data_IF_415107820549
#
_entry.id   IF_415107820549
#
_cell.length_a   1.000
_cell.length_b   1.000
_cell.length_c   1.000
_cell.angle_alpha   90.00
_cell.angle_beta   90.00
_cell.angle_gamma   90.00
#
_symmetry.space_group_name_H-M   'P 1'
#
loop_
_entity.id
_entity.type
_entity.pdbx_description
1 polymer ?
#
# COMPACT_ATOMS: atom_id res chain seq x y z
N UNK A 1 6.55 10.76 -10.53
CA UNK A 1 7.85 10.31 -10.13
C UNK A 1 7.35 8.41 -10.73
N UNK A 2 9.01 7.65 -10.07
CA UNK A 2 8.62 5.93 -10.24
C UNK A 2 8.11 5.68 -9.19
N UNK A 3 8.15 6.23 -7.81
CA UNK A 3 7.52 5.77 -6.95
C UNK A 3 5.89 6.02 -7.08
N UNK A 4 5.20 6.82 -7.52
CA UNK A 4 3.85 6.99 -7.50
C UNK A 4 3.21 5.90 -8.57
N UNK A 5 4.21 5.69 -9.64
CA UNK A 5 3.89 5.12 -10.71
C UNK A 5 3.54 3.48 -9.85
N UNK A 6 4.76 3.32 -9.19
CA UNK A 6 4.62 1.84 -8.49
C UNK A 6 3.80 1.77 -7.04
N UNK A 7 3.01 3.46 -7.00
CA UNK A 7 2.43 2.96 -5.50
C UNK A 7 1.09 2.58 -6.12
N UNK A 8 0.78 2.99 -7.19
CA UNK A 8 -0.74 3.30 -7.99
C UNK A 8 -0.65 1.36 -8.65
N UNK A 9 0.14 0.93 -8.92
CA UNK A 9 0.61 -0.36 -9.12
C UNK A 9 0.49 -1.41 -7.97
N UNK A 10 0.90 -1.09 -7.21
CA UNK A 10 0.81 -1.92 -5.72
C UNK A 10 -1.00 -1.74 -5.24
N UNK A 11 -1.41 -0.37 -5.55
CA UNK A 11 -2.88 -0.69 -5.15
C UNK A 11 -4.12 -1.16 -5.69
N UNK A 12 -3.65 -1.01 -7.18
CA UNK A 12 -4.06 -1.64 -8.38
C UNK A 12 -4.37 -3.24 -8.04
N UNK A 13 -3.15 -4.11 -7.67
CA UNK A 13 -2.90 -5.14 -7.21
C UNK A 13 -3.50 -5.68 -6.40
N UNK A 14 -3.78 -4.68 -4.85
CA UNK A 14 -4.63 -5.33 -3.83
C UNK A 14 -5.96 -5.53 -4.21
N UNK A 15 -6.72 -5.00 -5.41
CA UNK A 15 -7.90 -5.36 -6.21
C UNK A 15 -7.80 -6.93 -6.67
N UNK A 16 -6.62 -7.35 -7.44
CA UNK A 16 -6.29 -8.24 -8.47
C UNK A 16 -6.11 -9.93 -7.95
N UNK A 17 -6.78 -10.13 -6.64
CA UNK A 17 -6.40 -11.20 -5.80
C UNK A 17 -5.02 -11.77 -5.76
N UNK A 18 -4.77 -13.07 -4.98
CA UNK A 18 -3.98 -13.32 -4.43
C UNK A 18 -2.46 -13.87 -4.98
N UNK A 19 -2.90 -14.54 -5.88
CA UNK A 19 -1.68 -14.29 -7.21
C UNK A 19 -0.92 -12.94 -7.30
N UNK A 20 -1.47 -12.23 -7.69
CA UNK A 20 -1.23 -10.87 -8.29
C UNK A 20 -0.46 -10.44 -7.13
N UNK A 21 -1.05 -10.56 -5.64
CA UNK A 21 -0.30 -10.19 -4.29
C UNK A 21 1.22 -10.55 -4.43
N UNK A 22 1.01 -11.93 -4.57
CA UNK A 22 2.38 -12.39 -4.72
C UNK A 22 3.34 -12.21 -5.68
N UNK A 23 2.69 -12.18 -6.66
CA UNK A 23 3.81 -11.92 -7.39
C UNK A 23 4.47 -9.61 -7.55
N UNK A 24 3.40 -9.24 -7.00
CA UNK A 24 3.73 -7.88 -6.76
C UNK A 24 4.89 -7.60 -5.13
N UNK A 25 4.07 -8.67 -4.47
CA UNK A 25 5.37 -8.69 -3.28
C UNK A 25 6.58 -9.04 -3.50
N UNK A 26 6.73 -10.45 -4.53
CA UNK A 26 8.10 -11.09 -4.89
C UNK A 26 9.11 -9.90 -5.66
N UNK A 27 8.25 -8.93 -6.47
CA UNK A 27 8.62 -7.79 -6.98
C UNK A 27 9.53 -6.95 -6.26
N UNK A 28 9.01 -6.60 -4.81
CA UNK A 28 9.76 -5.68 -4.08
C UNK A 28 10.66 -5.85 -3.54
N UNK A 29 11.57 -7.45 -3.39
CA UNK A 29 12.98 -7.66 -3.21
C UNK A 29 14.37 -7.01 -3.94
N UNK A 30 15.39 -7.54 -3.43
CA UNK A 30 16.90 -6.93 -4.38
C UNK A 30 17.12 -6.19 -3.67
N UNK A 31 18.47 -5.50 -4.24
CA UNK A 31 19.20 -4.73 -3.98
C UNK A 31 18.85 -3.34 -3.76
N UNK A 32 18.71 -3.03 -2.58
CA UNK A 32 18.14 -1.61 -2.46
C UNK A 32 16.62 -1.82 -2.11
N UNK A 33 16.10 -2.96 -2.08
CA UNK A 33 14.70 -2.52 -1.48
C UNK A 33 14.19 -2.11 -0.59
N UNK A 34 14.79 -2.02 0.64
CA UNK A 34 14.26 -1.19 1.64
C UNK A 34 13.79 0.01 1.16
N UNK A 35 15.25 0.73 0.59
CA UNK A 35 14.94 2.17 0.51
C UNK A 35 13.61 2.66 -0.92
N UNK A 36 13.36 1.66 -2.08
CA UNK A 36 13.03 1.55 -3.14
C UNK A 36 11.29 1.40 -2.26
N UNK A 37 11.22 0.37 -1.21
CA UNK A 37 9.65 -0.16 -0.61
C UNK A 37 9.54 1.38 -0.62
N UNK A 38 9.91 1.23 0.65
CA UNK A 38 10.04 2.95 1.60
C UNK A 38 9.58 3.97 0.55
N UNK A 39 10.00 4.87 -0.11
CA UNK A 39 9.77 5.93 -0.81
C UNK A 39 8.09 5.25 -1.66
N UNK A 40 7.92 3.76 -1.91
CA UNK A 40 6.64 3.26 -2.12
C UNK A 40 5.56 3.77 -1.20
N UNK A 41 6.10 2.97 -0.29
CA UNK A 41 5.22 3.26 1.12
C UNK A 41 4.69 5.04 1.17
N UNK A 42 5.63 5.94 1.38
CA UNK A 42 5.20 7.19 1.18
C UNK A 42 3.99 7.55 -0.17
N UNK A 43 4.75 7.19 -1.20
CA UNK A 43 3.74 7.58 -2.14
C UNK A 43 2.05 6.61 -2.16
N UNK A 44 2.38 5.81 -1.50
CA UNK A 44 1.10 5.08 -1.35
C UNK A 44 -0.01 5.47 -0.13
N UNK A 45 0.95 6.46 0.94
CA UNK A 45 0.22 7.38 1.76
C UNK A 45 -0.43 8.60 1.32
N UNK A 46 0.43 8.94 0.31
CA UNK A 46 -0.45 10.43 -0.42
C UNK A 46 -1.53 10.25 -0.85
N UNK A 47 -1.42 8.75 -1.98
CA UNK A 47 -2.66 8.57 -2.49
C UNK A 47 -3.30 8.03 -1.68
N UNK A 48 -4.01 7.43 -0.83
CA UNK A 48 -4.68 6.99 0.09
C UNK A 48 -5.39 7.90 0.28
N UNK A 49 -4.69 8.89 0.97
CA UNK A 49 -4.78 10.77 1.89
C UNK A 49 -6.09 10.81 0.75
N UNK A 50 -5.34 11.27 -0.34
CA UNK A 50 -6.52 11.96 -1.57
C UNK A 50 -7.82 10.79 -1.91
N UNK A 51 -7.39 10.25 -2.10
CA UNK A 51 -8.62 8.84 -2.32
C UNK A 51 -9.46 9.19 -0.97
N UNK A 52 -9.23 9.59 0.18
CA UNK A 52 -10.01 9.72 1.73
C UNK A 52 -10.57 10.81 1.49
N UNK A 53 -10.10 11.82 1.17
CA UNK A 53 -10.43 12.88 0.47
C UNK A 53 -11.54 12.88 0.09
N UNK A 54 -11.30 12.76 -1.33
CA UNK A 54 -12.32 12.70 -2.60
C UNK A 54 -13.45 11.57 -2.07
N UNK A 55 -13.93 10.87 -1.19
CA UNK A 55 -14.44 9.90 -0.87
C UNK A 55 -15.31 10.73 -0.33
N UNK A 56 -14.77 11.09 0.99
CA UNK A 56 -15.28 12.09 1.94
C UNK A 56 -16.28 12.78 1.13
N UNK A 57 -15.67 14.08 0.59
CA UNK A 57 -16.31 14.97 -0.43
C UNK A 57 -17.64 14.50 -1.25
N UNK A 58 -17.60 13.44 -1.82
CA UNK A 58 -18.59 13.00 -2.42
C UNK A 58 -19.75 12.08 -1.52
N UNK A 59 -20.04 12.32 -0.70
CA UNK A 59 -20.33 11.48 0.26
C UNK A 59 -20.23 9.75 0.58
N UNK A 60 -19.15 9.64 0.39
CA UNK A 60 -18.77 8.15 0.44
C UNK A 60 -18.09 7.95 1.80
N UNK A 61 -18.75 7.69 2.37
CA UNK A 61 -18.08 7.62 3.88
C UNK A 61 -17.42 6.30 4.03
N UNK A 62 -18.14 4.87 3.94
CA UNK A 62 -17.55 3.96 4.00
C UNK A 62 -16.53 3.96 3.20
N UNK A 63 -16.28 4.06 1.73
CA UNK A 63 -14.66 3.88 1.21
C UNK A 63 -13.67 5.23 1.56
N UNK A 64 -14.38 6.51 2.12
CA UNK A 64 -13.42 7.22 3.19
C UNK A 64 -12.73 6.48 4.27
N UNK A 65 -13.38 6.34 5.21
CA UNK A 65 -13.11 5.63 6.37
C UNK A 65 -12.20 3.97 6.26
N UNK A 66 -12.47 3.41 5.14
CA UNK A 66 -11.24 2.73 4.82
C UNK A 66 -9.97 2.78 3.78
N UNK A 67 -9.94 3.42 3.45
CA UNK A 67 -9.12 4.45 2.74
C UNK A 67 -7.88 5.10 3.78
N UNK A 68 -8.73 5.59 4.80
CA UNK A 68 -7.99 6.00 6.07
C UNK A 68 -7.33 4.80 6.99
N UNK A 69 -8.34 3.69 6.89
CA UNK A 69 -8.08 2.58 7.77
C UNK A 69 -6.16 1.98 6.59
N UNK A 70 -7.17 2.45 5.63
CA UNK A 70 -5.39 1.67 4.90
C UNK A 70 -4.15 2.24 5.02
N UNK A 71 -4.30 3.95 5.50
CA UNK A 71 -3.61 4.63 5.57
C UNK A 71 -2.75 4.38 6.61
N UNK A 72 -3.68 3.98 7.88
CA UNK A 72 -2.93 3.39 8.63
C UNK A 72 -1.76 2.04 9.06
N UNK A 73 -2.50 0.99 7.81
CA UNK A 73 -1.69 -0.41 7.41
C UNK A 73 -1.00 0.06 7.23
N UNK A 74 -0.06 1.49 6.22
CA UNK A 74 0.71 1.54 5.62
C UNK A 74 1.85 2.61 6.27
N UNK A 75 1.17 3.13 7.42
CA UNK A 75 2.16 3.58 8.61
C UNK A 75 2.98 2.19 9.41
N UNK A 76 1.65 1.59 10.02
CA UNK A 76 2.87 0.45 10.56
C UNK A 76 3.46 -0.28 9.25
N UNK A 77 3.26 -0.52 8.78
CA UNK A 77 4.45 -1.07 7.70
C UNK A 77 5.41 -0.13 7.72
N UNK A 78 5.28 1.42 7.48
CA UNK A 78 6.99 1.85 7.45
C UNK A 78 7.59 1.57 8.68
N UNK A 79 7.15 1.47 9.64
CA UNK A 79 7.53 1.32 10.89
C UNK A 79 8.47 -0.22 11.09
N UNK A 80 7.69 -0.98 10.31
CA UNK A 80 8.47 -2.57 10.35
C UNK A 80 9.33 -2.98 9.66
N UNK A 81 9.27 -1.51 8.44
CA UNK A 81 10.56 -1.75 7.66
C UNK A 81 11.87 -1.46 8.04
N UNK A 82 11.64 -0.24 9.04
CA UNK A 82 13.01 -0.16 9.62
C UNK A 82 13.25 -0.98 11.09
N UNK A 83 12.39 -2.30 11.13
CA UNK A 83 13.03 -3.49 12.07
C UNK A 83 13.45 -4.38 11.44
N UNK A 84 14.10 -4.25 10.12
CA UNK A 84 14.63 -4.96 8.94
C UNK A 84 13.81 -6.48 9.07
N UNK A 85 12.03 -6.02 8.46
CA UNK A 85 11.18 -6.92 8.20
C UNK A 85 11.03 -7.00 6.70
N UNK A 86 11.38 -7.41 5.72
CA UNK A 86 11.48 -8.01 4.47
C UNK A 86 10.17 -6.91 3.59
N UNK A 87 10.88 -6.77 2.93
CA UNK A 87 9.85 -6.11 1.63
C UNK A 87 9.07 -6.82 1.13
N UNK A 88 9.29 -8.02 0.88
CA UNK A 88 8.53 -8.93 0.20
C UNK A 88 7.17 -9.42 1.15
N UNK A 89 7.89 -9.55 2.03
CA UNK A 89 6.66 -10.28 3.40
C UNK A 89 6.01 -9.35 3.58
N UNK A 90 6.23 -7.87 3.95
CA UNK A 90 5.44 -6.77 3.87
C UNK A 90 4.60 -6.43 3.23
N UNK A 91 5.43 -6.40 2.19
CA UNK A 91 4.16 -6.68 0.93
C UNK A 91 2.97 -6.96 0.04
N UNK A 92 3.23 -8.23 0.60
CA UNK A 92 2.21 -9.34 0.78
C UNK A 92 1.47 -9.16 1.98
N UNK A 93 1.70 -8.95 3.39
CA UNK A 93 0.78 -8.60 3.99
C UNK A 93 -0.03 -7.41 3.83
N UNK A 94 0.37 -6.26 3.55
CA UNK A 94 -0.26 -5.18 2.80
C UNK A 94 -1.25 -5.13 2.24
N UNK A 95 -0.98 -5.59 1.29
CA UNK A 95 -1.49 -5.77 -0.03
C UNK A 95 -2.71 -6.48 0.35
N UNK A 96 -2.76 -7.61 1.07
CA UNK A 96 -3.80 -8.62 2.02
C UNK A 96 -4.72 -7.65 2.42
N UNK A 97 -4.29 -7.07 3.36
CA UNK A 97 -4.99 -6.15 4.47
C UNK A 97 -5.79 -5.05 3.37
N UNK A 98 -5.03 -4.54 2.87
CA UNK A 98 -5.87 -3.33 1.99
C UNK A 98 -7.31 -3.90 1.11
N UNK A 99 -7.05 -4.98 0.92
CA UNK A 99 -7.80 -5.89 0.18
C UNK A 99 -9.29 -6.04 0.87
N UNK A 100 -8.69 -6.83 1.84
CA UNK A 100 -9.27 -6.85 3.24
C UNK A 100 -10.30 -5.53 3.79
N UNK A 101 -9.67 -4.36 3.60
CA UNK A 101 -10.47 -3.38 4.11
C UNK A 101 -11.22 -2.63 2.45
N UNK A 102 -11.43 -3.57 0.94
CA UNK A 102 -11.90 -2.59 0.22
C UNK A 102 -11.37 -1.27 0.13
N UNK A 103 -10.21 -0.86 0.11
CA UNK A 103 -9.61 0.37 -0.26
C UNK A 103 -9.42 0.01 -1.58
#
# INVERSE_FOLDING_TARGET
AAAFARARAFLDAAQGGRERWLRTAFAQGGKGARGAFSDVLDAISVLLHERSRAAAAAGHDQSALASARAMQAVEEAKLATQQNVSPQLLSARLLREIAGLGA
#
